data_IF_068272945497
#
_entry.id   IF_068272945497
#
_cell.length_a   1.000
_cell.length_b   1.000
_cell.length_c   1.000
_cell.angle_alpha   90.00
_cell.angle_beta   90.00
_cell.angle_gamma   90.00
#
_symmetry.space_group_name_H-M   'P 1'
#
loop_
_entity.id
_entity.type
_entity.pdbx_description
1 polymer ?
#
# COMPACT_ATOMS: atom_id res chain seq x y z
N UNK A 1 -18.74 -15.74 8.83
CA UNK A 1 -17.84 -14.78 9.14
C UNK A 1 -19.00 -13.91 9.83
N UNK A 2 -19.29 -13.46 10.85
CA UNK A 2 -20.28 -12.16 11.02
C UNK A 2 -19.57 -11.19 11.59
N UNK A 3 -19.33 -10.73 9.87
CA UNK A 3 -18.67 -9.77 9.33
C UNK A 3 -19.37 -8.28 10.29
N UNK A 4 -18.92 -7.72 11.14
CA UNK A 4 -19.83 -6.23 11.51
C UNK A 4 -19.78 -5.37 10.37
N UNK A 5 -20.46 -5.91 9.00
CA UNK A 5 -20.60 -5.19 8.01
C UNK A 5 -20.51 -3.45 8.83
N UNK A 6 -21.55 -2.91 9.24
CA UNK A 6 -21.24 -1.61 9.84
C UNK A 6 -20.42 -1.05 11.40
N UNK A 7 -19.84 -2.13 11.48
CA UNK A 7 -18.33 -1.44 12.32
C UNK A 7 -17.21 -1.80 11.42
N UNK A 8 -17.11 -2.30 10.54
CA UNK A 8 -15.91 -2.11 9.22
C UNK A 8 -16.16 -0.53 8.35
N UNK A 9 -17.37 -0.37 7.85
CA UNK A 9 -17.60 0.77 7.50
C UNK A 9 -17.39 1.79 8.19
N UNK A 10 -18.00 1.95 9.59
CA UNK A 10 -17.60 2.79 10.72
C UNK A 10 -15.68 3.26 11.07
N UNK A 11 -15.23 1.97 10.43
CA UNK A 11 -13.83 2.14 10.99
C UNK A 11 -13.44 2.61 10.00
N UNK A 12 -13.79 2.67 8.73
CA UNK A 12 -13.51 3.24 7.11
C UNK A 12 -13.55 4.59 7.45
N UNK A 13 -14.88 5.40 7.34
CA UNK A 13 -15.39 6.09 7.87
C UNK A 13 -14.05 7.65 8.83
N UNK A 14 -13.88 6.43 10.00
CA UNK A 14 -13.13 7.14 10.71
C UNK A 14 -11.83 7.76 10.37
N UNK A 15 -11.38 6.56 9.32
CA UNK A 15 -9.84 6.76 8.83
C UNK A 15 -10.14 7.79 7.65
N UNK A 16 -10.81 7.71 6.72
CA UNK A 16 -11.49 9.24 5.66
C UNK A 16 -11.22 10.41 6.58
N UNK A 17 -11.94 10.24 8.01
CA UNK A 17 -12.42 11.75 8.42
C UNK A 17 -10.71 12.62 9.27
N UNK A 18 -9.97 11.51 9.08
CA UNK A 18 -8.38 11.53 9.71
C UNK A 18 -7.82 12.48 8.27
N UNK A 19 -7.82 11.62 7.03
CA UNK A 19 -7.60 12.00 5.49
C UNK A 19 -8.09 13.57 5.46
N UNK A 20 -9.26 13.58 5.68
CA UNK A 20 -10.28 14.68 5.85
C UNK A 20 -9.35 15.95 6.51
N UNK A 21 -9.25 15.63 7.91
CA UNK A 21 -8.08 16.28 8.45
C UNK A 21 -7.17 16.82 8.28
N UNK A 22 -6.20 16.15 7.60
CA UNK A 22 -4.97 16.37 6.61
C UNK A 22 -4.91 17.18 5.79
N UNK A 23 -5.98 16.83 4.59
CA UNK A 23 -5.96 18.14 3.76
C UNK A 23 -6.68 19.50 4.02
N UNK A 24 -8.01 19.71 5.36
CA UNK A 24 -7.86 20.57 5.62
C UNK A 24 -6.84 21.50 6.75
N UNK A 25 -6.01 20.96 7.19
CA UNK A 25 -4.82 21.47 7.83
C UNK A 25 -3.76 22.17 6.73
N UNK A 26 -3.96 21.56 5.51
CA UNK A 26 -2.86 21.47 4.53
C UNK A 26 -3.48 22.92 3.74
N UNK A 27 -4.99 22.95 3.43
CA UNK A 27 -5.52 24.14 3.11
C UNK A 27 -5.51 25.31 4.06
N UNK A 28 -5.64 24.77 5.17
CA UNK A 28 -5.24 26.25 6.44
C UNK A 28 -3.94 26.70 6.44
N UNK A 29 -2.83 26.21 5.57
CA UNK A 29 -1.45 26.65 6.21
C UNK A 29 -0.90 25.70 7.39
N UNK A 30 -1.56 25.28 8.01
CA UNK A 30 -0.91 24.40 9.17
C UNK A 30 0.13 23.49 8.66
N UNK A 31 0.05 23.24 7.87
CA UNK A 31 1.36 21.83 7.54
C UNK A 31 2.05 22.53 6.30
N UNK A 32 3.02 22.55 5.67
CA UNK A 32 4.50 22.76 4.87
C UNK A 32 4.90 21.26 4.64
N UNK A 33 5.10 21.38 3.33
CA UNK A 33 6.02 20.58 2.86
C UNK A 33 7.13 19.62 3.45
N UNK A 34 7.87 20.32 3.91
CA UNK A 34 8.94 19.82 5.49
C UNK A 34 8.32 19.26 6.71
N UNK A 35 7.36 19.59 7.04
CA UNK A 35 6.35 18.91 7.88
C UNK A 35 6.07 17.55 7.34
N UNK A 36 5.54 17.59 6.33
CA UNK A 36 4.61 16.60 5.78
C UNK A 36 5.80 15.49 5.47
N UNK A 37 7.18 15.87 4.82
CA UNK A 37 8.21 14.86 5.17
C UNK A 37 8.70 14.11 5.81
N UNK A 38 8.74 15.10 7.24
CA UNK A 38 9.63 15.10 8.55
C UNK A 38 8.63 13.57 8.87
N UNK A 39 6.95 14.00 9.20
CA UNK A 39 6.25 13.27 9.42
C UNK A 39 6.36 12.02 8.79
N UNK A 40 6.45 11.87 7.52
CA UNK A 40 6.29 10.46 6.48
C UNK A 40 7.62 9.92 7.09
N UNK A 41 8.60 10.46 7.26
CA UNK A 41 10.04 9.98 7.86
C UNK A 41 9.92 9.24 9.21
N UNK A 42 9.61 10.14 9.76
CA UNK A 42 9.18 9.56 11.38
C UNK A 42 8.06 8.53 11.14
N UNK A 43 7.42 8.37 10.74
CA UNK A 43 6.22 6.84 9.81
C UNK A 43 7.08 5.57 9.40
N UNK A 44 7.52 6.19 8.62
CA UNK A 44 8.25 4.82 8.03
C UNK A 44 9.57 4.19 8.23
N UNK A 45 9.92 5.41 9.30
CA UNK A 45 11.09 5.00 9.85
C UNK A 45 11.07 4.03 11.38
N UNK A 46 9.97 4.72 12.14
CA UNK A 46 10.12 4.73 13.73
C UNK A 46 8.54 4.02 14.00
N UNK A 47 7.37 4.59 13.48
CA UNK A 47 6.09 4.17 14.62
C UNK A 47 5.64 3.25 13.37
N UNK A 48 5.57 2.83 12.18
CA UNK A 48 5.69 1.95 11.33
C UNK A 48 6.22 0.32 11.40
N UNK A 49 7.65 0.59 11.72
CA UNK A 49 8.78 -0.84 12.27
C UNK A 49 8.12 -1.12 13.45
N UNK A 50 7.87 -0.16 14.75
CA UNK A 50 6.84 -0.50 16.19
C UNK A 50 5.70 -1.16 15.88
N UNK A 51 4.80 -0.51 15.26
CA UNK A 51 3.24 -1.12 14.46
C UNK A 51 3.77 -2.78 14.26
N UNK A 52 4.77 -2.69 13.37
CA UNK A 52 4.59 -4.40 12.87
C UNK A 52 5.22 -4.76 13.51
N UNK A 53 6.17 -5.18 14.18
CA UNK A 53 7.03 -5.75 15.12
C UNK A 53 6.39 -6.06 15.90
N UNK A 54 5.73 -4.87 17.00
CA UNK A 54 4.64 -4.76 18.32
C UNK A 54 3.54 -5.60 17.90
N UNK A 55 2.46 -6.01 16.89
CA UNK A 55 1.96 -6.73 16.23
C UNK A 55 2.21 -8.24 16.57
N UNK A 56 3.08 -8.71 16.38
CA UNK A 56 4.12 -9.67 16.60
C UNK A 56 4.23 -10.49 18.09
N UNK A 57 4.50 -9.28 18.67
CA UNK A 57 5.55 -9.09 20.10
C UNK A 57 4.03 -9.18 21.14
N UNK A 58 2.69 -8.63 20.78
CA UNK A 58 1.78 -8.84 21.37
C UNK A 58 0.41 -9.15 21.34
N UNK A 59 1.09 -10.29 20.25
CA UNK A 59 0.02 -11.41 19.46
C UNK A 59 0.03 -12.26 20.78
N UNK A 60 -1.43 -12.49 20.87
CA UNK A 60 -1.87 -13.89 21.98
C UNK A 60 -1.44 -15.02 20.72
N UNK A 61 -1.50 -15.17 19.26
CA UNK A 61 -1.53 -16.37 19.05
C UNK A 61 -0.51 -15.98 16.78
N UNK A 62 0.48 -16.87 16.68
CA UNK A 62 1.25 -16.48 15.66
C UNK A 62 0.68 -17.30 14.52
N UNK A 63 0.74 -16.95 13.29
CA UNK A 63 0.49 -18.01 12.14
C UNK A 63 1.19 -19.08 11.97
N UNK A 64 0.56 -20.01 11.50
CA UNK A 64 1.44 -21.34 10.94
C UNK A 64 2.87 -21.09 10.46
N UNK A 65 3.85 -21.75 10.22
CA UNK A 65 4.99 -21.47 9.60
C UNK A 65 4.49 -22.13 8.26
N UNK A 66 3.73 -22.69 7.80
CA UNK A 66 2.89 -23.08 6.49
C UNK A 66 2.53 -22.08 6.33
N UNK A 67 1.23 -21.52 7.05
CA UNK A 67 0.43 -20.25 6.79
C UNK A 67 1.64 -18.92 6.08
N UNK A 68 2.41 -18.20 7.15
CA UNK A 68 3.80 -17.49 6.13
C UNK A 68 4.37 -17.66 5.18
N UNK A 69 4.42 -19.04 5.03
CA UNK A 69 5.27 -19.47 3.52
C UNK A 69 4.35 -19.17 2.47
N UNK A 70 3.03 -20.05 2.72
CA UNK A 70 1.89 -19.90 1.64
C UNK A 70 1.57 -18.53 1.42
N UNK A 71 1.28 -17.65 2.26
CA UNK A 71 1.29 -15.93 2.42
C UNK A 71 2.01 -15.39 1.18
N UNK A 72 3.01 -15.60 1.70
CA UNK A 72 4.30 -15.61 0.64
C UNK A 72 4.23 -15.45 -0.72
N UNK A 73 3.77 -17.22 -0.86
CA UNK A 73 3.42 -17.17 -2.08
C UNK A 73 2.22 -17.09 -3.09
N UNK A 74 1.18 -16.75 -2.11
CA UNK A 74 0.19 -16.00 -2.84
C UNK A 74 0.46 -14.46 -3.01
N UNK A 75 1.15 -13.95 -1.95
CA UNK A 75 1.49 -12.41 -2.59
C UNK A 75 2.03 -12.07 -3.83
N UNK A 76 3.53 -13.51 -3.96
CA UNK A 76 3.94 -13.54 -5.51
C UNK A 76 3.16 -13.48 -6.66
N UNK A 77 2.06 -14.41 -6.43
CA UNK A 77 0.64 -15.09 -7.54
C UNK A 77 0.02 -13.76 -7.62
N UNK A 78 -0.29 -12.69 -6.88
CA UNK A 78 -0.71 -11.71 -6.95
C UNK A 78 0.05 -10.72 -7.80
N UNK A 79 0.98 -10.66 -7.40
CA UNK A 79 1.90 -9.61 -7.60
C UNK A 79 2.36 -9.95 -9.39
N UNK A 80 2.28 -11.44 -9.52
CA UNK A 80 3.11 -11.72 -11.40
C UNK A 80 1.42 -11.58 -11.81
N UNK A 81 0.12 -11.50 -11.80
CA UNK A 81 -1.19 -11.65 -12.07
C UNK A 81 -1.20 -10.49 -12.41
N UNK A 82 -1.00 -9.40 -11.67
CA UNK A 82 -1.38 -7.79 -11.45
C UNK A 82 0.26 -7.13 -12.57
N UNK A 83 1.19 -7.73 -12.61
CA UNK A 83 1.56 -7.13 -13.54
C UNK A 83 1.56 -7.94 -15.21
N UNK A 84 0.96 -9.40 -15.29
CA UNK A 84 0.67 -9.68 -16.41
C UNK A 84 -0.45 -8.34 -17.47
N UNK A 85 -1.64 -8.61 -16.18
CA UNK A 85 -2.59 -7.47 -16.78
C UNK A 85 -2.73 -6.17 -16.95
N UNK A 86 -1.18 -5.61 -16.25
CA UNK A 86 -1.21 -4.22 -16.32
C UNK A 86 -0.18 -3.89 -18.00
N UNK A 87 0.60 -5.53 -18.12
CA UNK A 87 0.90 -5.60 -19.31
C UNK A 87 0.40 -5.52 -20.23
N UNK A 88 -0.40 -6.17 -20.43
CA UNK A 88 -1.59 -6.81 -21.35
C UNK A 88 -2.61 -5.53 -21.18
N UNK A 89 -3.18 -4.58 -20.76
CA UNK A 89 -3.92 -3.55 -20.69
C UNK A 89 -3.52 -2.42 -21.32
N UNK A 90 -2.04 -1.93 -21.07
CA UNK A 90 -1.08 -0.93 -21.71
C UNK A 90 -1.30 -1.01 -22.97
N UNK A 91 -0.96 -2.37 -23.61
CA UNK A 91 -0.99 -2.92 -24.90
C UNK A 91 -2.03 -2.40 -25.85
N UNK A 92 -3.24 -3.12 -25.01
CA UNK A 92 -4.64 -2.44 -25.27
C UNK A 92 -4.92 -1.34 -25.88
N UNK A 93 -4.90 -0.60 -24.44
CA UNK A 93 -4.80 1.01 -24.82
C UNK A 93 -4.21 1.59 -25.22
N UNK A 94 -3.08 1.41 -26.37
CA UNK A 94 -2.19 1.43 -27.53
C UNK A 94 -1.25 2.79 -26.22
N UNK A 95 -0.78 2.83 -25.07
CA UNK A 95 -0.35 3.64 -24.02
C UNK A 95 0.99 4.22 -25.11
N UNK A 96 0.66 5.31 -24.73
CA UNK A 96 2.44 6.00 -25.91
C UNK A 96 3.35 5.96 -24.94
N UNK A 97 4.81 6.08 -25.66
CA UNK A 97 6.17 5.98 -24.80
C UNK A 97 5.83 6.83 -24.28
N UNK A 98 6.69 6.72 -23.23
CA UNK A 98 6.71 7.69 -22.35
C UNK A 98 5.73 7.86 -21.06
N UNK A 99 4.43 7.30 -21.03
CA UNK A 99 3.96 7.47 -20.00
C UNK A 99 3.15 5.76 -19.65
N UNK A 100 3.44 4.60 -20.75
CA UNK A 100 3.29 3.53 -21.02
C UNK A 100 3.74 2.75 -19.63
N UNK A 101 5.32 3.32 -18.95
CA UNK A 101 5.69 2.54 -17.64
C UNK A 101 4.89 3.27 -16.39
N UNK A 102 4.58 4.61 -16.58
CA UNK A 102 3.92 5.04 -15.21
C UNK A 102 2.17 4.44 -15.00
N UNK A 103 1.70 4.11 -15.89
CA UNK A 103 0.44 3.55 -15.89
C UNK A 103 0.76 2.13 -15.52
N UNK A 104 1.55 1.15 -15.77
CA UNK A 104 1.80 -0.11 -15.64
C UNK A 104 2.17 -0.21 -14.24
N UNK A 105 3.16 0.67 -13.66
CA UNK A 105 3.64 1.33 -12.06
C UNK A 105 2.00 1.36 -11.21
N UNK A 106 1.35 2.47 -11.93
CA UNK A 106 0.13 2.91 -11.21
C UNK A 106 -0.61 1.58 -11.08
N UNK A 107 -1.31 1.18 -11.85
CA UNK A 107 -1.78 -0.60 -11.65
C UNK A 107 -1.01 -1.23 -10.75
N UNK A 108 0.29 -1.81 -10.98
CA UNK A 108 0.64 -2.81 -10.07
C UNK A 108 0.93 -2.57 -8.66
N UNK A 109 1.10 -0.72 -8.20
CA UNK A 109 1.89 -0.73 -6.93
C UNK A 109 1.14 0.09 -6.02
N UNK A 110 0.49 -0.57 -5.01
CA UNK A 110 -0.27 0.08 -4.26
C UNK A 110 0.37 0.68 -2.60
N UNK A 111 -0.28 1.10 -1.99
CA UNK A 111 0.42 2.03 -0.95
C UNK A 111 0.20 1.08 -0.12
N UNK A 112 0.75 0.25 0.17
CA UNK A 112 0.67 -0.73 1.60
C UNK A 112 1.06 -0.24 2.60
N UNK A 113 2.40 0.88 2.78
CA UNK A 113 2.78 1.29 4.04
C UNK A 113 1.59 2.25 4.58
N UNK A 114 1.41 3.46 3.84
CA UNK A 114 1.01 4.84 4.58
C UNK A 114 -0.89 4.12 5.35
N UNK A 115 -1.26 3.61 3.61
CA UNK A 115 -2.86 3.05 3.64
C UNK A 115 -2.80 1.73 3.96
N UNK A 116 -2.21 0.90 3.85
CA UNK A 116 -2.49 -0.65 3.66
C UNK A 116 -2.66 -1.11 5.25
N UNK A 117 -1.67 -1.10 5.87
CA UNK A 117 -1.80 -1.67 6.99
C UNK A 117 -2.38 -0.82 8.48
N UNK A 118 -2.47 0.92 8.23
CA UNK A 118 -3.75 1.38 8.99
C UNK A 118 -5.61 0.97 8.93
N UNK A 119 -5.69 0.40 6.93
CA UNK A 119 -6.92 0.07 6.73
C UNK A 119 -7.05 -1.36 7.39
N UNK A 120 -5.55 -2.44 6.83
CA UNK A 120 -5.52 -4.00 7.25
C UNK A 120 -5.67 -4.11 9.57
N UNK A 121 -5.53 -3.20 10.16
CA UNK A 121 -5.41 -3.40 11.25
C UNK A 121 -6.68 -2.75 11.87
N UNK A 122 -7.31 -2.20 11.04
CA UNK A 122 -8.50 -1.19 11.12
C UNK A 122 -10.20 -2.19 11.10
N UNK A 123 -9.41 -3.03 10.22
CA UNK A 123 -10.68 -4.42 9.43
C UNK A 123 -10.94 -5.45 10.36
N UNK A 124 -9.31 -5.73 10.57
CA UNK A 124 -8.99 -7.40 11.22
C UNK A 124 -8.12 -7.29 12.63
N UNK A 125 -7.63 -5.93 13.07
CA UNK A 125 -7.35 -5.93 14.07
C UNK A 125 -5.29 -5.99 14.01
N UNK A 126 -5.03 -5.71 15.16
CA UNK A 126 -3.18 -6.15 15.03
C UNK A 126 -2.83 -7.00 14.86
N UNK A 127 -3.54 -8.44 15.01
CA UNK A 127 -2.77 -9.35 14.80
C UNK A 127 -2.90 -10.15 12.99
N UNK A 128 -3.45 -9.21 11.91
CA UNK A 128 -3.61 -9.59 10.64
C UNK A 128 -2.47 -8.57 10.38
N UNK A 129 -1.68 -7.86 11.04
CA UNK A 129 -0.44 -7.01 10.25
C UNK A 129 0.41 -7.95 10.03
N UNK A 130 0.51 -9.13 10.46
CA UNK A 130 1.67 -10.24 9.87
C UNK A 130 1.43 -10.63 8.27
N UNK A 131 0.50 -10.69 8.10
CA UNK A 131 0.26 -11.04 6.41
C UNK A 131 0.51 -9.81 5.51
N UNK A 132 -0.08 -8.60 6.60
CA UNK A 132 0.24 -7.22 5.53
C UNK A 132 1.89 -6.83 5.34
N UNK A 133 2.45 -7.79 6.19
CA UNK A 133 4.01 -7.63 6.42
C UNK A 133 4.53 -8.55 5.49
N UNK A 134 4.24 -9.81 5.40
CA UNK A 134 4.33 -10.61 4.46
C UNK A 134 4.49 -10.25 2.67
N UNK A 135 3.18 -9.84 2.44
CA UNK A 135 2.64 -8.72 1.25
C UNK A 135 3.93 -7.93 1.50
N UNK A 136 3.67 -7.31 1.85
CA UNK A 136 5.03 -5.90 1.65
C UNK A 136 6.15 -6.35 1.47
N UNK A 137 6.67 -7.63 1.40
CA UNK A 137 8.22 -7.56 1.12
C UNK A 137 7.99 -8.32 -0.17
N UNK A 138 7.52 -8.79 -1.11
CA UNK A 138 7.42 -9.08 -2.78
C UNK A 138 6.98 -7.34 -3.26
N UNK A 139 6.42 -6.28 -2.56
CA UNK A 139 5.89 -5.40 -2.91
C UNK A 139 7.23 -4.43 -2.92
N UNK A 140 8.23 -4.26 -1.81
CA UNK A 140 9.30 -3.53 -1.74
C UNK A 140 10.23 -4.49 -2.67
N UNK A 141 10.39 -5.34 -2.76
CA UNK A 141 11.41 -5.92 -3.81
C UNK A 141 10.79 -5.29 -5.50
N UNK A 142 9.50 -5.71 -6.12
CA UNK A 142 9.10 -5.95 -7.13
C UNK A 142 8.82 -4.30 -7.48
N UNK A 143 8.50 -3.05 -6.40
CA UNK A 143 8.56 -1.74 -6.83
C UNK A 143 9.75 -1.34 -7.35
N UNK A 144 10.74 -1.55 -6.55
CA UNK A 144 12.47 -1.16 -6.43
C UNK A 144 13.10 -1.73 -7.81
N UNK A 145 12.54 -2.88 -8.17
CA UNK A 145 12.75 -3.63 -9.67
C UNK A 145 12.12 -3.52 -10.72
N UNK A 146 11.08 -4.23 -10.60
CA UNK A 146 9.90 -4.17 -11.84
C UNK A 146 9.31 -2.82 -12.00
N UNK A 147 8.90 -2.15 -11.04
CA UNK A 147 7.96 -0.89 -11.07
C UNK A 147 9.08 0.02 -11.35
N UNK A 148 10.66 -0.01 -11.12
CA UNK A 148 11.16 1.43 -11.15
C UNK A 148 11.75 1.45 -12.69
N UNK A 149 11.93 -0.13 -13.44
CA UNK A 149 12.17 -0.31 -14.34
C UNK A 149 10.94 -0.26 -15.73
N UNK A 150 9.93 -0.31 -14.99
CA UNK A 150 8.21 -0.15 -15.56
C UNK A 150 8.67 2.10 -15.90
N UNK A 151 8.82 2.52 -15.09
CA UNK A 151 8.91 3.88 -15.05
C UNK A 151 10.11 3.93 -15.86
N UNK A 152 11.43 3.63 -15.71
CA UNK A 152 13.12 3.99 -16.22
C UNK A 152 12.65 3.44 -17.90
N UNK A 153 11.99 2.39 -18.45
CA UNK A 153 12.02 2.34 -19.60
C UNK A 153 11.35 3.24 -20.68
N UNK A 154 10.59 4.08 -19.86
CA UNK A 154 9.89 5.17 -20.97
C UNK A 154 10.09 6.68 -20.67
N UNK A 155 11.09 6.62 -19.81
CA UNK A 155 12.01 7.79 -19.85
C UNK A 155 12.77 8.33 -20.98
N UNK A 156 12.69 9.44 -21.10
CA UNK A 156 13.36 10.13 -21.88
C UNK A 156 15.39 10.36 -21.24
N UNK A 157 15.09 10.12 -20.09
CA UNK A 157 16.69 10.39 -19.66
C UNK A 157 17.56 9.35 -19.03
N UNK A 158 18.55 8.93 -18.69
CA UNK A 158 19.74 8.29 -18.26
C UNK A 158 18.62 6.75 -17.89
N UNK A 159 20.01 5.65 -18.70
CA UNK A 159 19.07 4.26 -18.26
C UNK A 159 19.23 3.67 -16.50
N UNK A 160 18.68 2.82 -16.82
CA UNK A 160 18.60 2.51 -14.81
C UNK A 160 19.56 2.53 -13.91
N UNK A 161 19.84 3.64 -13.20
CA UNK A 161 20.68 3.35 -12.18
C UNK A 161 20.46 2.00 -11.35
N UNK A 162 21.77 1.17 -11.45
CA UNK A 162 21.53 -0.03 -10.57
C UNK A 162 20.96 0.30 -9.25
N UNK A 163 19.93 -0.79 -9.00
CA UNK A 163 19.48 -1.15 -7.37
C UNK A 163 20.72 -1.55 -6.64
N UNK A 164 20.89 -0.46 -5.44
CA UNK A 164 21.56 -1.01 -4.30
C UNK A 164 20.87 -1.73 -3.86
N UNK A 165 22.06 -2.63 -2.68
CA UNK A 165 21.46 -2.88 -1.76
C UNK A 165 20.60 -2.23 -0.22
N UNK A 166 21.08 -0.90 -0.67
CA UNK A 166 20.43 -0.10 0.53
C UNK A 166 18.90 0.16 -0.05
N UNK A 167 18.71 -0.18 -0.87
CA UNK A 167 17.63 0.38 -1.41
C UNK A 167 16.14 -0.68 -0.42
N UNK A 168 16.80 -1.84 -0.82
CA UNK A 168 16.42 -3.01 0.43
C UNK A 168 16.24 -2.79 1.92
N UNK A 169 17.18 -1.99 2.31
CA UNK A 169 17.84 -1.81 3.50
C UNK A 169 17.09 -0.55 4.31
N UNK A 170 15.63 -0.67 3.95
CA UNK A 170 14.88 0.27 4.60
C UNK A 170 14.08 0.04 5.99
N UNK A 171 14.01 0.78 7.41
CA UNK A 171 13.12 0.53 8.46
C UNK A 171 12.23 -0.57 8.72
N UNK A 172 11.53 0.03 7.35
CA UNK A 172 9.82 -0.75 7.13
C UNK A 172 10.05 -2.51 7.01
N UNK A 173 11.19 -2.29 5.53
CA UNK A 173 11.34 -3.90 5.34
C UNK A 173 12.30 -4.27 6.40
N UNK A 174 13.17 -3.85 6.73
CA UNK A 174 13.70 -4.29 8.19
C UNK A 174 12.80 -5.22 9.12
N UNK A 175 12.12 -4.15 9.72
CA UNK A 175 11.09 -4.68 10.86
C UNK A 175 9.66 -5.87 10.09
N UNK A 176 9.40 -5.85 8.87
CA UNK A 176 8.60 -6.80 8.37
C UNK A 176 9.60 -8.14 8.43
N UNK A 177 11.03 -8.30 7.86
CA UNK A 177 12.05 -9.19 8.05
C UNK A 177 12.05 -9.80 9.54
N UNK A 178 12.12 -9.21 10.85
CA UNK A 178 12.30 -9.18 12.05
C UNK A 178 11.22 -9.79 12.34
N UNK A 179 9.60 -8.96 12.38
CA UNK A 179 8.62 -9.54 12.40
C UNK A 179 8.42 -11.02 12.14
N UNK A 180 8.49 -11.45 11.08
CA UNK A 180 8.51 -13.03 10.65
C UNK A 180 9.39 -13.78 11.03
N UNK A 181 10.73 -13.24 11.12
CA UNK A 181 11.48 -14.10 11.79
C UNK A 181 11.19 -14.61 13.15
N UNK A 182 10.66 -13.64 13.98
CA UNK A 182 10.04 -13.30 15.72
C UNK A 182 8.64 -14.70 15.75
N UNK A 183 7.70 -14.24 14.50
CA UNK A 183 6.48 -15.34 14.14
C UNK A 183 7.24 -16.87 13.89
N UNK A 184 8.46 -16.75 12.64
CA UNK A 184 8.59 -18.08 12.41
C UNK A 184 9.22 -18.80 13.68
N UNK A 185 10.24 -17.68 14.98
CA UNK A 185 10.42 -18.43 16.14
C UNK A 185 9.82 -19.21 17.45
N UNK A 186 8.82 -18.37 17.46
CA UNK A 186 7.37 -18.52 17.97
C UNK A 186 7.60 -17.58 19.07
N UNK A 187 8.38 -15.90 19.06
CA UNK A 187 8.67 -15.36 20.37
C UNK A 187 7.39 -14.19 20.25
N UNK A 188 6.57 -14.51 21.18
CA UNK A 188 5.87 -13.37 21.28
C UNK A 188 5.20 -13.18 22.47
N UNK A 189 4.57 -12.23 22.94
CA UNK A 189 4.09 -12.14 23.83
C UNK A 189 4.89 -11.82 25.13
N UNK A 190 6.15 -10.49 24.75
CA UNK A 190 6.81 -9.36 25.41
C UNK A 190 6.15 -8.74 26.05
N UNK A 191 6.11 -8.46 27.56
CA UNK A 191 5.03 -7.10 28.08
C UNK A 191 5.46 -6.31 27.83
N UNK A 192 6.78 -5.99 27.80
CA UNK A 192 7.41 -4.41 28.44
C UNK A 192 7.72 -4.15 27.28
N UNK A 193 8.41 -4.91 26.10
CA UNK A 193 8.70 -4.29 24.74
C UNK A 193 7.87 -3.85 23.88
N UNK A 194 6.78 -5.27 23.81
CA UNK A 194 5.51 -5.15 23.63
C UNK A 194 4.64 -3.85 23.35
N UNK A 195 4.41 -3.28 24.55
CA UNK A 195 3.89 -2.46 25.19
C UNK A 195 3.98 -1.12 24.87
N UNK A 196 5.66 -1.09 24.80
CA UNK A 196 6.49 0.25 24.33
C UNK A 196 6.23 0.24 22.22
N UNK A 197 6.56 -0.79 21.90
CA UNK A 197 5.87 -0.51 20.58
C UNK A 197 4.81 -0.65 20.36
N UNK A 198 4.04 -0.79 20.39
CA UNK A 198 2.14 -0.89 20.65
C UNK A 198 2.04 0.78 20.96
N UNK A 199 2.50 1.33 21.78
CA UNK A 199 2.59 2.82 22.19
C UNK A 199 2.73 3.72 21.12
N UNK A 200 3.96 3.28 20.41
CA UNK A 200 4.82 4.03 19.51
C UNK A 200 3.61 3.95 18.01
N UNK A 201 3.89 2.32 17.82
CA UNK A 201 3.04 1.73 16.85
C UNK A 201 1.86 2.41 16.17
N UNK A 202 0.88 2.81 17.55
CA UNK A 202 -0.45 3.64 17.42
C UNK A 202 -0.43 4.92 17.14
N UNK A 203 0.61 5.77 17.16
CA UNK A 203 0.86 7.03 16.42
C UNK A 203 1.00 6.46 14.55
N UNK A 204 1.42 5.31 14.10
CA UNK A 204 1.12 5.03 12.95
C UNK A 204 0.07 5.51 12.11
N UNK A 205 -1.17 5.39 12.35
CA UNK A 205 -2.61 5.41 11.30
C UNK A 205 -2.86 6.79 11.56
N UNK A 206 -3.06 7.36 12.45
CA UNK A 206 -3.28 9.01 12.56
C UNK A 206 -2.08 10.00 11.52
N UNK A 207 -1.00 9.41 12.25
CA UNK A 207 -0.05 10.37 11.59
C UNK A 207 0.18 10.14 9.90
N UNK A 208 -0.08 8.27 9.37
CA UNK A 208 0.25 8.47 8.04
C UNK A 208 -1.03 9.03 7.55
N UNK A 209 -1.87 8.81 7.49
CA UNK A 209 -3.88 9.09 7.51
C UNK A 209 -3.42 10.66 7.00
N UNK A 210 -2.98 11.48 7.80
CA UNK A 210 -2.77 12.93 7.87
C UNK A 210 -2.16 13.51 6.75
N UNK A 211 -0.74 12.44 6.80
CA UNK A 211 0.43 13.02 5.84
C UNK A 211 -0.30 12.86 4.13
N UNK A 212 -1.36 11.81 4.07
CA UNK A 212 -1.64 11.06 2.54
C UNK A 212 -2.83 12.62 2.82
N UNK A 213 -3.60 13.13 3.86
CA UNK A 213 -4.60 13.85 3.55
C UNK A 213 -4.14 15.44 3.00
N UNK A 214 -2.71 15.41 4.00
CA UNK A 214 -1.73 17.03 3.48
C UNK A 214 -1.14 16.98 1.81
N UNK A 215 -0.91 15.38 1.48
CA UNK A 215 -0.60 15.57 0.03
C UNK A 215 -1.31 15.59 -0.80
N UNK A 216 -2.77 15.27 -0.50
CA UNK A 216 -3.72 15.26 -1.53
C UNK A 216 -4.34 16.74 -1.67
N UNK A 217 -3.72 17.59 -0.56
CA UNK A 217 -4.15 18.77 -0.72
C UNK A 217 -3.56 19.77 -1.64
N UNK A 218 -2.24 19.14 -1.77
CA UNK A 218 -1.03 19.87 -2.83
C UNK A 218 -1.16 20.51 -3.63
N UNK A 219 -2.57 19.48 -4.37
CA UNK A 219 -2.76 19.58 -6.11
C UNK A 219 -3.85 20.75 -6.31
N UNK A 220 -3.40 21.35 -7.25
CA UNK A 220 -4.87 22.65 -7.61
C UNK A 220 -5.74 22.01 -8.15
N UNK A 221 -6.97 21.94 -8.30
CA UNK A 221 -8.33 21.21 -9.00
C UNK A 221 -7.90 21.60 -10.70
N UNK A 222 -7.24 22.40 -11.23
CA UNK A 222 -6.99 22.52 -12.62
C UNK A 222 -5.87 21.56 -12.91
N UNK A 223 -5.43 20.92 -12.04
CA UNK A 223 -3.90 19.76 -12.34
C UNK A 223 -5.00 18.31 -12.25
N UNK A 224 -6.38 18.46 -12.02
CA UNK A 224 -6.66 17.21 -11.67
C UNK A 224 -7.60 16.60 -12.90
N UNK A 225 -7.42 17.11 -13.67
CA UNK A 225 -8.03 16.19 -15.28
C UNK A 225 -6.91 15.41 -15.73
N UNK A 226 -7.78 14.32 -15.99
CA UNK A 226 -6.67 13.28 -16.61
C UNK A 226 -7.38 12.58 -17.94
N UNK A 227 -6.51 12.12 -18.75
CA UNK A 227 -7.23 11.45 -20.34
C UNK A 227 -7.86 10.13 -19.94
N UNK A 228 -8.82 9.38 -20.78
CA UNK A 228 -9.46 8.20 -20.95
C UNK A 228 -8.35 7.53 -20.28
N UNK A 229 -7.25 7.41 -20.56
CA UNK A 229 -5.94 5.83 -19.92
C UNK A 229 -6.02 6.13 -18.42
N UNK A 230 -5.87 7.69 -18.22
CA UNK A 230 -5.37 7.47 -16.64
C UNK A 230 -6.78 6.80 -15.86
N UNK A 231 -7.82 7.31 -16.36
CA UNK A 231 -9.15 6.98 -15.43
C UNK A 231 -8.80 5.33 -15.41
N UNK A 232 -9.22 4.60 -17.09
CA UNK A 232 -9.05 3.06 -17.14
C UNK A 232 -7.75 2.84 -16.02
N UNK A 233 -6.24 3.46 -15.94
CA UNK A 233 -5.35 2.95 -15.15
C UNK A 233 -5.98 3.19 -13.42
N UNK A 234 -6.81 4.04 -13.23
CA UNK A 234 -7.66 4.04 -11.87
C UNK A 234 -8.67 2.94 -11.80
N UNK A 235 -9.36 2.60 -12.99
CA UNK A 235 -10.24 1.35 -12.76
C UNK A 235 -9.63 0.65 -12.26
N UNK A 236 -9.09 -0.14 -13.13
CA UNK A 236 -8.14 -1.39 -13.53
C UNK A 236 -7.20 -1.19 -11.55
N UNK A 237 -6.84 -0.81 -10.97
CA UNK A 237 -6.00 -0.52 -10.31
C UNK A 237 -7.38 -0.50 -8.71
N UNK A 238 -8.34 -0.01 -8.79
CA UNK A 238 -9.35 -0.16 -7.43
C UNK A 238 -10.47 -1.44 -7.83
N UNK A 239 -10.26 -1.45 -9.32
CA UNK A 239 -11.62 -2.37 -9.18
C UNK A 239 -11.18 -3.65 -9.80
N UNK A 240 -10.59 -3.83 -11.13
CA UNK A 240 -10.15 -4.83 -11.92
C UNK A 240 -9.19 -6.12 -11.16
N UNK A 241 -8.20 -5.49 -10.43
CA UNK A 241 -7.20 -5.88 -9.87
C UNK A 241 -7.19 -6.29 -8.70
N UNK A 242 -8.53 -6.01 -8.07
CA UNK A 242 -8.47 -6.73 -6.44
C UNK A 242 -9.58 -7.97 -6.95
N UNK A 243 -10.34 -7.26 -7.59
CA UNK A 243 -11.41 -8.47 -8.59
C UNK A 243 -10.72 -9.75 -9.04
N UNK A 244 -9.74 -9.66 -9.97
CA UNK A 244 -9.38 -10.41 -10.59
C UNK A 244 -8.35 -11.25 -9.57
N UNK A 245 -7.71 -10.52 -8.48
CA UNK A 245 -7.25 -11.12 -7.49
C UNK A 245 -8.11 -12.06 -6.32
N UNK A 246 -8.92 -11.91 -6.09
CA UNK A 246 -10.29 -12.60 -5.06
C UNK A 246 -10.29 -13.67 -6.12
N UNK A 247 -10.91 -13.39 -7.33
CA UNK A 247 -11.20 -14.73 -8.01
C UNK A 247 -9.98 -15.94 -8.54
N UNK A 248 -8.84 -15.38 -8.73
CA UNK A 248 -7.88 -16.36 -8.57
C UNK A 248 -7.60 -16.82 -7.62
N UNK A 249 -6.96 -16.28 -6.45
CA UNK A 249 -6.73 -16.36 -4.97
C UNK A 249 -7.82 -17.30 -4.16
N UNK A 250 -8.85 -17.18 -4.39
CA UNK A 250 -9.99 -18.02 -3.85
C UNK A 250 -9.98 -19.33 -4.20
N UNK A 251 -9.57 -19.49 -5.56
CA UNK A 251 -9.15 -21.12 -5.92
C UNK A 251 -7.83 -21.85 -5.42
N UNK A 252 -7.20 -20.72 -4.81
CA UNK A 252 -5.76 -21.74 -4.15
C UNK A 252 -5.60 -21.30 -2.82
N UNK A 253 -6.53 -20.33 -1.97
CA UNK A 253 -5.90 -19.96 -0.57
C UNK A 253 -7.50 -20.10 0.28
N UNK A 254 -7.39 -20.98 1.57
CA UNK A 254 -8.86 -21.84 1.44
C UNK A 254 -9.14 -20.83 3.05
N UNK A 255 -8.27 -20.25 3.50
CA UNK A 255 -8.41 -19.30 4.74
C UNK A 255 -9.13 -18.00 4.10
N UNK A 256 -10.21 -17.63 4.60
CA UNK A 256 -10.62 -16.25 4.36
C UNK A 256 -10.43 -14.74 4.83
N UNK A 257 -9.62 -15.38 6.01
CA UNK A 257 -8.91 -13.75 6.95
C UNK A 257 -7.96 -13.78 5.86
N UNK A 258 -6.77 -14.55 5.47
CA UNK A 258 -5.70 -14.60 4.74
C UNK A 258 -6.13 -14.36 3.05
N UNK A 259 -7.23 -14.34 2.88
CA UNK A 259 -7.84 -14.23 1.64
C UNK A 259 -8.08 -12.88 1.47
N UNK A 260 -8.78 -12.43 2.51
CA UNK A 260 -9.39 -11.04 2.65
C UNK A 260 -8.12 -10.01 2.96
N UNK A 261 -6.81 -10.06 3.56
CA UNK A 261 -6.64 -9.33 3.75
C UNK A 261 -5.79 -9.37 2.47
N UNK A 262 -4.92 -10.39 1.74
CA UNK A 262 -4.30 -9.85 0.37
C UNK A 262 -5.09 -9.44 -0.52
N UNK A 263 -6.55 -9.81 -0.59
CA UNK A 263 -7.13 -8.88 -1.83
C UNK A 263 -7.01 -7.77 -1.57
N UNK A 264 -7.79 -7.22 0.05
CA UNK A 264 -8.00 -5.95 0.30
C UNK A 264 -6.39 -4.81 0.03
N UNK A 265 -5.51 -5.84 0.35
CA UNK A 265 -3.82 -4.90 -0.31
C UNK A 265 -3.92 -5.30 -1.49
N UNK A 266 -4.45 -6.00 -2.18
CA UNK A 266 -4.21 -5.41 -3.54
C UNK A 266 -5.07 -4.17 -3.87
N UNK A 267 -6.40 -3.91 -3.46
CA UNK A 267 -7.00 -2.49 -3.50
C UNK A 267 -6.58 -1.62 -3.08
N UNK A 268 -5.64 -1.22 -2.71
CA UNK A 268 -4.53 0.06 -2.18
C UNK A 268 -4.77 1.09 -3.07
N UNK A 269 -4.56 1.99 -3.11
CA UNK A 269 -4.60 3.13 -3.87
C UNK A 269 -3.15 3.53 -4.69
N UNK A 270 -2.99 3.76 -5.50
CA UNK A 270 -1.78 3.92 -6.28
C UNK A 270 -0.40 4.51 -4.76
N UNK A 271 0.88 3.63 -4.96
CA UNK A 271 1.88 3.87 -4.06
C UNK A 271 2.52 5.49 -4.33
N UNK A 272 2.27 6.43 -3.34
CA UNK A 272 3.51 7.28 -3.41
C UNK A 272 4.68 7.32 -3.79
N UNK A 273 5.74 6.17 -3.13
CA UNK A 273 6.41 5.85 -4.11
C UNK A 273 6.61 6.21 -5.40
N UNK A 274 5.64 6.00 -6.18
CA UNK A 274 5.68 6.47 -7.80
C UNK A 274 6.00 7.36 -8.46
N UNK A 275 5.57 8.52 -7.45
CA UNK A 275 6.20 10.14 -7.67
C UNK A 275 7.52 10.01 -7.67
N UNK A 276 8.49 9.62 -6.33
CA UNK A 276 9.49 10.32 -6.31
C UNK A 276 10.45 9.34 -7.16
N UNK A 277 9.95 8.05 -8.19
CA UNK A 277 10.85 7.16 -8.72
C UNK A 277 10.50 7.76 -10.47
N UNK A 278 9.12 8.52 -10.65
CA UNK A 278 9.21 9.27 -11.73
C UNK A 278 10.04 10.44 -11.72
N UNK A 279 10.37 11.55 -10.63
CA UNK A 279 11.01 12.48 -10.59
C UNK A 279 12.64 12.36 -10.50
N UNK A 280 12.64 10.58 -10.10
CA UNK A 280 14.41 10.36 -10.59
C UNK A 280 14.68 9.48 -11.90
N UNK A 281 13.91 9.37 -12.17
CA UNK A 281 14.07 8.81 -14.10
C UNK A 281 13.34 9.67 -14.95
N UNK A 282 12.87 11.01 -14.25
CA UNK A 282 12.62 12.60 -15.28
C UNK A 282 11.28 11.80 -15.96
N UNK A 283 10.68 10.97 -15.62
CA UNK A 283 9.56 10.51 -16.30
C UNK A 283 8.03 11.37 -16.01
N UNK A 284 6.94 10.90 -16.33
CA UNK A 284 5.39 12.00 -16.26
C UNK A 284 5.25 11.64 -15.16
N UNK A 285 5.55 12.43 -13.82
CA UNK A 285 5.39 12.97 -12.87
C UNK A 285 3.69 13.18 -12.72
N UNK A 286 3.59 14.48 -13.71
CA UNK A 286 2.14 14.62 -13.72
C UNK A 286 0.86 13.47 -13.27
N UNK A 287 1.13 12.39 -14.84
CA UNK A 287 0.22 11.42 -14.12
C UNK A 287 0.03 10.68 -13.25
N UNK A 288 1.42 10.26 -13.06
CA UNK A 288 1.51 9.46 -11.28
C UNK A 288 0.59 10.30 -10.12
N UNK A 289 0.46 11.91 -10.10
CA UNK A 289 0.13 12.11 -9.09
C UNK A 289 -0.77 12.36 -9.41
N UNK A 290 -1.48 13.06 -10.74
CA UNK A 290 -3.55 12.46 -10.62
C UNK A 290 -3.44 10.92 -9.96
N UNK A 291 -2.93 10.20 -10.60
CA UNK A 291 -3.05 8.52 -10.77
C UNK A 291 -3.37 8.32 -8.80
N UNK A 292 -2.65 8.87 -8.23
CA UNK A 292 -2.35 8.98 -6.70
C UNK A 292 -3.79 9.52 -5.89
N UNK A 293 -3.71 10.87 -6.72
CA UNK A 293 -4.84 11.87 -6.10
C UNK A 293 -5.78 10.88 -6.22
N UNK A 294 -6.86 10.22 -7.88
CA UNK A 294 -7.96 9.74 -7.81
C UNK A 294 -8.30 8.18 -7.13
N UNK A 295 -7.12 7.86 -7.21
CA UNK A 295 -7.22 6.56 -6.69
C UNK A 295 -7.69 6.70 -5.28
N UNK A 296 -6.51 7.31 -4.63
CA UNK A 296 -6.67 7.08 -3.05
C UNK A 296 -8.21 8.18 -2.72
N UNK A 297 -8.80 9.44 -3.56
CA UNK A 297 -10.32 9.92 -3.30
C UNK A 297 -11.20 8.41 -3.22
N UNK A 298 -10.91 7.69 -4.90
CA UNK A 298 -11.96 6.56 -4.96
C UNK A 298 -11.75 5.28 -3.80
N UNK A 299 -10.75 5.01 -3.22
CA UNK A 299 -10.83 4.34 -3.00
C UNK A 299 -11.72 4.17 -1.28
N UNK A 300 -11.50 5.44 -1.12
CA UNK A 300 -12.51 5.51 0.05
C UNK A 300 -13.90 5.15 -0.22
N UNK A 301 -14.75 4.32 -1.24
CA UNK A 301 -15.92 3.75 -1.80
C UNK A 301 -15.21 2.40 -2.21
N UNK A 302 -14.37 2.45 -2.81
CA UNK A 302 -14.20 1.35 -3.67
C UNK A 302 -13.39 -0.20 -2.70
N UNK A 303 -12.79 0.31 -1.46
CA UNK A 303 -12.12 -0.51 -0.38
C UNK A 303 -13.00 -1.22 0.44
N UNK A 304 -14.37 -0.13 1.22
CA UNK A 304 -15.28 -0.68 1.79
C UNK A 304 -16.47 -1.36 1.08
N UNK A 305 -16.60 -1.11 0.22
CA UNK A 305 -17.33 -1.98 -1.11
C UNK A 305 -17.12 -3.03 -1.51
N UNK A 306 -15.59 -3.52 -1.78
CA UNK A 306 -15.25 -4.42 -1.92
C UNK A 306 -15.24 -5.28 -0.65
N UNK A 307 -14.81 -5.07 0.45
CA UNK A 307 -14.52 -5.60 1.68
C UNK A 307 -16.39 -6.22 2.20
N UNK A 308 -17.28 -5.41 1.68
CA UNK A 308 -19.00 -5.89 1.56
C UNK A 308 -19.15 -7.28 0.93
N UNK A 309 -18.30 -6.80 -0.55
CA UNK A 309 -19.27 -7.86 -1.44
C UNK A 309 -17.97 -9.57 -1.06
N UNK A 310 -17.07 -9.31 -0.18
CA UNK A 310 -16.33 -10.61 0.09
C UNK A 310 -16.48 -11.37 1.57
N UNK A 311 -17.13 -10.10 2.10
CA UNK A 311 -17.60 -10.67 3.61
C UNK A 311 -19.42 -11.61 3.59
#
# INVERSE_FOLDING_TARGET
>A
MNTDTLGIFTQMVVLFLIIGTGYGCKKAHLTTAAFDKGLSNLVLSVTLPAMIVGSVLNSTQLPGRTDIVAAFLYSCVAYALMIAVALVLTALMRAPIGRRGVLRFMMVFGNVGFLGFPVISAIWGSDALIYAAIFNLPFNFLCFTVGAWFIASDAQGQGMEKVTWRTFCTPTILSCCVAIVLALLGIHNVPVIGSALDTLGAMTTPAALLVVGSQLGNLAPRELVGDARLWVSCAARLVLMPLLNWVVLSLIVDDPLILGILVVTTAMPVANVGTMLCQKYDADTPTVLRGTFWTTLLSLVTIPVLVLVMG
#
